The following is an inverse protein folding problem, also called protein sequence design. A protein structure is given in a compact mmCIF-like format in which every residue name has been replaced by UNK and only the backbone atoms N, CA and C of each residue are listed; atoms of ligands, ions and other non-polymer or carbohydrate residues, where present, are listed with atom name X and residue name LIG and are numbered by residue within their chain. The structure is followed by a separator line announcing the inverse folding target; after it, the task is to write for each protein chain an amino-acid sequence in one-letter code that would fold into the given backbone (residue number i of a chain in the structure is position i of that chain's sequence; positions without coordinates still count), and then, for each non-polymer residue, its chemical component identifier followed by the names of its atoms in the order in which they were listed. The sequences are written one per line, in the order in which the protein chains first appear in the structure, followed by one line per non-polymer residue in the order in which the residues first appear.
data_IF_886665321891
#
_entry.id   IF_886665321891
#
_cell.length_a   1.000
_cell.length_b   1.000
_cell.length_c   1.000
_cell.angle_alpha   90.00
_cell.angle_beta   90.00
_cell.angle_gamma   90.00
#
_symmetry.space_group_name_H-M   'P 1'
#
loop_
_entity.id
_entity.type
_entity.pdbx_description
1 polymer ?
#
# COMPACT_ATOMS: atom_id res chain seq x y z
N UNK A 1 -19.70 -20.48 26.60
CA UNK A 1 -19.44 -20.68 25.80
C UNK A 1 -19.80 -19.01 24.96
N UNK A 2 -19.02 -18.06 25.38
CA UNK A 2 -19.57 -16.78 25.88
C UNK A 2 -18.51 -15.35 25.91
N UNK A 3 -17.81 -15.20 24.58
CA UNK A 3 -16.86 -14.06 24.86
C UNK A 3 -16.40 -13.58 23.53
N UNK A 4 -15.72 -14.68 22.63
CA UNK A 4 -14.89 -14.47 21.11
C UNK A 4 -15.72 -13.99 19.91
N UNK A 5 -16.98 -15.16 20.00
CA UNK A 5 -18.12 -15.75 19.19
C UNK A 5 -18.59 -14.00 18.95
N UNK A 6 -19.11 -13.71 20.08
CA UNK A 6 -20.16 -12.31 20.76
C UNK A 6 -19.18 -10.75 19.57
N UNK A 7 -17.84 -10.93 20.17
CA UNK A 7 -16.87 -10.05 19.46
C UNK A 7 -16.85 -9.68 17.81
N UNK A 8 -16.93 -10.94 17.56
CA UNK A 8 -17.18 -11.31 16.40
C UNK A 8 -18.06 -10.91 15.29
N UNK A 9 -18.98 -11.42 16.29
CA UNK A 9 -20.72 -10.77 15.43
C UNK A 9 -20.98 -9.26 15.57
N UNK A 10 -20.22 -8.19 16.95
CA UNK A 10 -20.32 -6.99 16.90
C UNK A 10 -19.27 -6.32 15.84
N UNK A 11 -18.13 -7.03 15.22
CA UNK A 11 -17.25 -6.77 14.33
C UNK A 11 -17.55 -6.36 13.18
N UNK A 12 -18.81 -7.60 13.14
CA UNK A 12 -19.64 -7.94 11.85
C UNK A 12 -20.40 -6.90 11.17
N UNK A 13 -21.21 -6.50 12.74
CA UNK A 13 -22.76 -5.61 12.52
C UNK A 13 -21.99 -4.33 12.42
N UNK A 14 -20.52 -3.99 12.88
CA UNK A 14 -20.11 -2.68 12.44
C UNK A 14 -19.82 -2.39 11.23
N UNK A 15 -19.01 -3.60 10.41
CA UNK A 15 -18.59 -3.78 9.43
C UNK A 15 -20.16 -3.56 8.26
N UNK A 16 -21.14 -4.51 8.49
CA UNK A 16 -22.41 -3.95 7.48
C UNK A 16 -23.15 -2.31 7.95
N UNK A 17 -22.69 -2.08 9.08
CA UNK A 17 -23.18 -0.49 9.49
C UNK A 17 -22.54 0.16 8.08
N UNK A 18 -20.98 0.44 8.29
CA UNK A 18 -20.46 1.21 7.44
C UNK A 18 -20.23 0.98 6.15
N UNK A 19 -20.92 -0.15 5.45
CA UNK A 19 -21.65 -0.62 4.48
C UNK A 19 -23.02 0.17 3.89
N UNK A 20 -23.37 0.11 4.67
CA UNK A 20 -25.05 0.71 4.29
C UNK A 20 -25.11 1.96 4.73
N UNK A 21 -24.01 2.83 5.29
CA UNK A 21 -24.22 4.25 4.48
C UNK A 21 -23.80 4.65 3.08
N UNK A 22 -25.41 5.16 2.79
CA UNK A 22 -25.63 5.27 1.66
C UNK A 22 -24.54 6.69 0.82
N UNK A 23 -23.62 5.96 0.11
CA UNK A 23 -23.15 7.41 -0.77
C UNK A 23 -24.66 7.99 -1.32
N UNK A 24 -24.44 9.51 -1.23
CA UNK A 24 -25.91 9.64 -1.77
C UNK A 24 -26.28 9.64 -3.30
N UNK A 25 -27.38 9.02 -3.34
CA UNK A 25 -27.93 8.33 -4.95
C UNK A 25 -26.63 8.69 -6.14
N UNK A 26 -26.93 7.35 -6.67
CA UNK A 26 -27.07 7.19 -7.92
C UNK A 26 -27.34 5.87 -7.90
N UNK A 27 -28.52 5.39 -8.68
CA UNK A 27 -29.14 3.99 -9.17
C UNK A 27 -28.20 3.69 -10.41
N UNK A 28 -28.46 1.74 -10.44
CA UNK A 28 -27.83 1.07 -11.22
C UNK A 28 -28.52 2.24 -12.79
N UNK A 29 -27.22 2.03 -13.80
CA UNK A 29 -27.76 2.10 -15.13
C UNK A 29 -28.66 1.86 -15.27
N UNK A 30 -28.81 3.43 -16.40
CA UNK A 30 -29.56 4.12 -17.18
C UNK A 30 -29.03 5.10 -17.90
N UNK A 31 -27.72 5.06 -18.54
CA UNK A 31 -27.19 5.27 -19.82
C UNK A 31 -28.26 6.25 -20.76
N UNK A 32 -28.58 7.38 -20.12
CA UNK A 32 -28.67 8.45 -21.32
C UNK A 32 -27.86 8.91 -21.72
N UNK A 33 -27.67 9.11 -23.03
CA UNK A 33 -26.66 9.58 -24.08
C UNK A 33 -26.28 11.06 -23.85
N UNK A 34 -25.99 11.65 -23.11
CA UNK A 34 -25.31 12.93 -23.22
C UNK A 34 -24.21 13.24 -22.97
N UNK A 35 -23.21 13.53 -23.75
CA UNK A 35 -21.79 13.87 -24.17
C UNK A 35 -21.64 15.09 -22.75
N UNK A 36 -20.18 14.59 -22.32
CA UNK A 36 -19.40 14.91 -21.39
C UNK A 36 -18.04 13.88 -20.54
N UNK A 37 -17.19 13.86 -21.33
CA UNK A 37 -15.91 13.18 -20.97
C UNK A 37 -15.98 13.39 -19.07
N UNK A 38 -16.31 12.60 -18.37
CA UNK A 38 -16.22 11.93 -16.96
C UNK A 38 -14.88 11.97 -16.83
N UNK A 39 -14.06 13.40 -16.08
CA UNK A 39 -12.54 13.14 -15.79
C UNK A 39 -12.00 11.80 -14.90
N UNK A 40 -11.21 10.81 -15.88
CA UNK A 40 -11.63 9.72 -15.23
C UNK A 40 -10.75 9.20 -13.90
N UNK A 41 -10.07 10.43 -13.12
CA UNK A 41 -9.55 10.85 -11.88
C UNK A 41 -9.80 11.96 -11.43
N UNK A 42 -10.84 12.41 -10.52
CA UNK A 42 -10.63 13.38 -9.20
C UNK A 42 -8.89 13.36 -9.43
N UNK A 43 -8.41 14.36 -9.62
CA UNK A 43 -7.48 14.75 -8.60
C UNK A 43 -7.46 14.77 -7.38
N UNK A 44 -8.55 14.29 -6.57
CA UNK A 44 -8.99 14.82 -5.00
C UNK A 44 -7.60 13.65 -4.25
N UNK A 45 -7.29 15.31 -3.25
CA UNK A 45 -6.43 14.56 -2.22
C UNK A 45 -6.24 13.56 -1.59
N UNK A 46 -5.07 12.51 -2.28
CA UNK A 46 -5.05 11.25 -1.61
C UNK A 46 -5.89 11.19 0.23
N UNK A 47 -6.72 10.55 0.76
CA UNK A 47 -6.95 10.89 1.89
C UNK A 47 -5.74 10.29 2.82
N UNK A 48 -5.00 10.98 3.71
CA UNK A 48 -4.66 10.87 4.64
C UNK A 48 -4.87 10.22 5.92
N UNK A 49 -4.51 8.66 5.78
CA UNK A 49 -4.89 7.64 6.67
C UNK A 49 -3.42 7.83 7.70
N UNK A 50 -3.68 8.13 9.38
CA UNK A 50 -2.62 8.29 10.34
C UNK A 50 -2.98 6.78 11.27
N UNK A 51 -2.85 5.95 10.05
CA UNK A 51 -3.07 4.52 10.95
C UNK A 51 -1.60 4.19 11.87
N UNK A 52 -1.88 3.21 13.37
CA UNK A 52 -0.66 2.96 14.14
C UNK A 52 -1.37 1.59 14.50
N UNK A 53 -0.27 0.67 14.30
CA UNK A 53 -1.31 -0.99 14.87
C UNK A 53 -1.19 -0.40 16.12
N UNK A 54 -2.10 -1.42 17.02
CA UNK A 54 -1.90 -1.39 17.98
C UNK A 54 -0.93 -2.11 18.75
N UNK A 55 -0.37 -2.28 20.42
CA UNK A 55 0.89 -3.50 20.56
C UNK A 55 0.28 -5.12 20.22
N UNK A 56 -0.74 -5.07 20.93
CA UNK A 56 -1.40 -6.61 20.41
C UNK A 56 -1.17 -7.06 19.05
N UNK A 57 -1.38 -6.17 17.39
CA UNK A 57 -1.66 -6.70 16.56
C UNK A 57 0.31 -6.05 15.58
N UNK A 58 0.96 -5.57 16.65
CA UNK A 58 2.62 -5.35 16.53
C UNK A 58 2.88 -6.40 16.91
N UNK A 59 3.06 -6.80 18.40
CA UNK A 59 3.65 -8.14 18.84
C UNK A 59 3.07 -9.51 17.62
N UNK A 60 1.68 -9.62 17.38
CA UNK A 60 0.96 -10.90 16.74
C UNK A 60 1.59 -10.85 15.20
N UNK A 61 2.25 -9.86 14.73
CA UNK A 61 2.62 -9.79 13.16
C UNK A 61 3.60 -9.27 13.03
N UNK A 62 4.27 -9.74 14.06
CA UNK A 62 6.29 -9.05 14.39
C UNK A 62 6.37 -7.96 13.28
N UNK A 63 5.59 -6.65 13.34
CA UNK A 63 5.74 -5.41 12.41
C UNK A 63 6.91 -4.92 13.06
N UNK A 64 7.72 -5.03 14.58
CA UNK A 64 8.91 -4.22 14.53
C UNK A 64 10.07 -5.08 14.53
N UNK A 65 9.85 -6.29 13.70
CA UNK A 65 11.07 -7.16 13.49
C UNK A 65 11.19 -6.72 11.90
N UNK A 66 12.65 -6.21 11.68
CA UNK A 66 13.55 -5.97 11.18
C UNK A 66 13.42 -6.84 9.77
N UNK A 67 12.40 -6.64 8.45
CA UNK A 67 12.31 -7.46 7.63
C UNK A 67 13.65 -8.29 6.57
N UNK A 68 14.59 -7.14 6.85
CA UNK A 68 15.77 -7.77 6.70
C UNK A 68 17.13 -7.44 7.50
N UNK A 69 17.21 -8.62 8.10
CA UNK A 69 17.65 -9.22 8.91
C UNK A 69 19.42 -9.92 8.50
N UNK A 70 19.50 -9.84 7.29
CA UNK A 70 20.78 -10.21 6.18
C UNK A 70 21.89 -9.24 6.63
N UNK A 71 22.93 -9.86 7.19
CA UNK A 71 24.46 -8.65 7.24
C UNK A 71 24.34 -8.49 6.10
N UNK A 72 24.90 -6.69 5.99
CA UNK A 72 25.16 -5.85 5.07
C UNK A 72 26.33 -6.50 4.38
N UNK A 73 26.41 -7.00 2.54
CA UNK A 73 27.37 -7.19 1.93
C UNK A 73 28.52 -6.45 2.11
N UNK A 74 29.66 -7.39 2.06
CA UNK A 74 30.93 -6.12 1.49
C UNK A 74 30.90 -5.33 -0.17
N UNK A 75 31.63 -4.52 0.39
CA UNK A 75 31.75 -4.14 -1.11
C UNK A 75 32.00 -4.92 -2.26
N UNK A 76 32.91 -5.62 -1.89
CA UNK A 76 33.66 -6.88 -3.02
C UNK A 76 32.31 -8.10 -2.99
N UNK A 77 31.62 -8.36 -2.25
CA UNK A 77 30.39 -9.24 -2.38
C UNK A 77 29.17 -8.81 -3.42
N UNK A 78 29.17 -7.39 -2.80
CA UNK A 78 28.30 -6.76 -3.66
C UNK A 78 28.43 -6.24 -5.12
N UNK A 79 29.85 -6.30 -5.41
CA UNK A 79 30.28 -6.06 -6.98
C UNK A 79 30.27 -7.59 -7.42
N UNK A 80 30.35 -8.40 -6.85
CA UNK A 80 30.56 -10.26 -7.33
C UNK A 80 29.16 -10.59 -7.57
N UNK A 81 28.40 -9.81 -6.90
CA UNK A 81 26.51 -10.50 -6.81
C UNK A 81 26.54 -9.47 -8.13
N UNK A 82 26.46 -8.11 -8.21
CA UNK A 82 26.09 -6.73 -9.60
C UNK A 82 26.99 -7.65 -11.10
N UNK A 83 28.00 -8.41 -11.39
CA UNK A 83 28.66 -8.57 -11.80
C UNK A 83 28.73 -9.96 -12.42
N UNK A 84 28.25 -10.90 -11.40
CA UNK A 84 27.12 -12.41 -11.55
C UNK A 84 26.14 -12.30 -12.36
N UNK A 85 25.27 -11.49 -12.38
CA UNK A 85 23.78 -10.90 -13.37
C UNK A 85 24.58 -10.75 -14.63
N UNK A 86 23.89 -12.26 -15.26
CA UNK A 86 24.63 -12.24 -16.96
C UNK A 86 23.47 -11.40 -17.81
N UNK A 87 22.43 -10.36 -17.27
CA UNK A 87 21.46 -9.27 -17.75
C UNK A 87 22.33 -8.31 -17.87
N UNK A 88 23.13 -8.15 -17.13
CA UNK A 88 24.27 -6.59 -17.02
C UNK A 88 25.56 -6.64 -17.33
N UNK A 89 26.01 -7.81 -17.94
CA UNK A 89 27.13 -8.13 -18.74
C UNK A 89 26.99 -7.01 -20.13
N UNK A 90 26.23 -6.53 -20.70
CA UNK A 90 26.50 -5.36 -21.91
C UNK A 90 25.60 -4.27 -21.57
N UNK A 91 25.05 -4.10 -19.80
CA UNK A 91 24.56 -2.75 -19.66
C UNK A 91 25.21 -1.51 -18.87
N UNK A 92 25.76 -0.69 -20.06
CA UNK A 92 26.42 0.94 -19.56
C UNK A 92 25.71 1.37 -18.47
N UNK A 93 25.68 1.18 -17.61
CA UNK A 93 24.89 1.78 -16.50
C UNK A 93 25.36 3.58 -16.37
N UNK A 94 23.85 4.12 -16.63
CA UNK A 94 23.96 5.48 -16.76
C UNK A 94 23.18 6.08 -14.93
N UNK A 95 23.63 6.77 -14.42
CA UNK A 95 22.68 7.14 -13.09
C UNK A 95 21.48 8.28 -13.62
N UNK A 96 20.31 8.00 -13.53
CA UNK A 96 19.44 9.76 -13.63
C UNK A 96 20.48 11.05 -13.54
N UNK A 97 20.24 11.43 -14.52
CA UNK A 97 19.92 13.15 -13.93
C UNK A 97 19.65 13.87 -12.65
N UNK A 98 18.21 13.40 -12.82
CA UNK A 98 17.50 13.52 -11.91
C UNK A 98 17.63 12.77 -10.58
N UNK A 99 18.13 13.33 -9.44
CA UNK A 99 17.91 13.05 -8.36
C UNK A 99 17.31 14.46 -7.50
N UNK A 100 16.18 14.24 -7.32
CA UNK A 100 15.26 15.70 -7.09
C UNK A 100 15.72 15.58 -5.63
N UNK A 101 16.22 16.73 -5.49
CA UNK A 101 16.85 17.56 -4.34
C UNK A 101 15.49 17.35 -3.36
N UNK A 102 15.62 16.56 -2.02
CA UNK A 102 14.76 16.84 -1.31
C UNK A 102 14.78 18.16 -0.36
N UNK A 103 13.53 19.54 -1.26
CA UNK A 103 13.70 20.52 -0.07
C UNK A 103 13.10 20.46 1.04
N UNK A 104 13.83 21.30 1.87
CA UNK A 104 13.66 20.61 3.30
C UNK A 104 12.35 22.02 4.07
#
# INVERSE_FOLDING_TARGET
MSSIEEQFHMMQQQIAALQEQPNGASTPMKSADNTAPIPLHSMGTRPHYDWSPSDTLTELMNLDTPLYTSTLLSDSECKTLIESYPSMTHIEYKAPVTIPTAEH
#
